data_IF_313476621573
#
_entry.id   IF_313476621573
#
_cell.length_a   1.000
_cell.length_b   1.000
_cell.length_c   1.000
_cell.angle_alpha   90.00
_cell.angle_beta   90.00
_cell.angle_gamma   90.00
#
_symmetry.space_group_name_H-M   'P 1'
#
loop_
_entity.id
_entity.type
_entity.pdbx_description
1 polymer ?
#
# COMPACT_ATOMS: atom_id res chain seq x y z
N UNK A 1 21.35 -5.55 -1.71
CA UNK A 1 21.03 -6.60 -0.96
C UNK A 1 20.71 -5.83 0.67
N UNK A 2 19.34 -6.91 1.43
CA UNK A 2 19.02 -6.49 2.34
C UNK A 2 20.18 -7.19 3.58
N UNK A 3 20.86 -6.79 4.61
CA UNK A 3 22.29 -6.84 5.28
C UNK A 3 21.25 -7.82 6.02
N UNK A 4 22.36 -8.46 7.13
CA UNK A 4 22.62 -9.38 8.09
C UNK A 4 22.39 -10.81 7.84
N UNK A 5 21.45 -12.01 7.55
CA UNK A 5 21.58 -13.45 7.40
C UNK A 5 20.46 -13.84 6.59
N UNK A 6 19.80 -12.53 5.34
CA UNK A 6 18.82 -12.34 4.11
C UNK A 6 19.87 -13.03 3.09
N UNK A 7 19.36 -14.59 2.56
CA UNK A 7 20.11 -15.07 1.03
C UNK A 7 19.13 -14.68 -0.09
N UNK A 8 18.09 -14.73 0.27
CA UNK A 8 17.30 -14.06 -0.89
C UNK A 8 15.46 -14.09 -0.18
N UNK A 9 14.73 -13.04 -0.79
CA UNK A 9 13.51 -12.74 -0.62
C UNK A 9 12.41 -12.59 -1.59
N UNK A 10 11.40 -12.68 -1.68
CA UNK A 10 10.19 -12.88 -2.80
C UNK A 10 9.03 -12.11 -1.25
N UNK A 11 8.46 -10.73 -1.36
CA UNK A 11 7.68 -10.76 -0.49
C UNK A 11 6.73 -9.58 -1.10
N UNK A 12 5.01 -9.98 -1.23
CA UNK A 12 4.38 -9.34 -1.41
C UNK A 12 2.96 -8.79 -0.49
N UNK A 13 3.37 -7.72 -0.02
CA UNK A 13 3.00 -6.83 1.54
C UNK A 13 1.55 -6.19 1.56
N UNK A 14 1.48 -6.48 -0.11
CA UNK A 14 -0.27 -6.25 -0.06
C UNK A 14 -0.48 -6.71 -1.58
N UNK A 15 -1.37 -8.41 -1.03
CA UNK A 15 -2.19 -9.04 -2.27
C UNK A 15 -2.94 -8.39 -2.35
N UNK A 16 -2.61 -8.34 -3.99
CA UNK A 16 -4.10 -7.59 -4.43
C UNK A 16 -5.99 -8.06 -4.30
N UNK A 17 -6.18 -9.25 -3.95
CA UNK A 17 -7.50 -10.22 -3.99
C UNK A 17 -8.47 -9.83 -3.07
N UNK A 18 -8.06 -9.91 -1.96
CA UNK A 18 -8.54 -9.87 -0.58
C UNK A 18 -8.30 -8.81 0.50
N UNK A 19 -8.13 -7.52 -0.32
CA UNK A 19 -7.94 -6.34 0.33
C UNK A 19 -9.49 -5.72 0.69
N UNK A 20 -10.12 -5.49 2.22
CA UNK A 20 -10.92 -4.71 2.62
C UNK A 20 -10.78 -4.41 3.81
N UNK A 21 -10.97 -2.83 4.11
CA UNK A 21 -11.28 -1.29 4.52
C UNK A 21 -12.13 -2.06 5.72
N UNK A 22 -12.52 -2.86 5.75
CA UNK A 22 -13.68 -3.19 7.02
C UNK A 22 -14.48 -3.99 6.86
N UNK A 23 -14.45 -4.95 7.34
CA UNK A 23 -16.07 -5.89 7.06
C UNK A 23 -17.13 -6.09 7.71
N UNK A 24 -18.54 -6.04 7.40
CA UNK A 24 -20.07 -5.68 7.58
C UNK A 24 -20.01 -6.91 7.68
N UNK A 25 -21.32 -7.23 8.53
CA UNK A 25 -21.61 -8.14 9.58
C UNK A 25 -23.86 -7.77 9.09
N UNK A 26 -24.25 -8.44 9.20
CA UNK A 26 -25.94 -7.94 9.38
C UNK A 26 -26.41 -8.78 10.15
N UNK A 27 -27.35 -8.68 11.08
CA UNK A 27 -28.25 -9.21 12.37
C UNK A 27 -29.91 -9.02 12.10
N UNK A 28 -30.67 -9.81 12.98
CA UNK A 28 -32.48 -9.44 12.92
C UNK A 28 -32.14 -9.13 14.19
N UNK A 29 -32.43 -7.46 14.50
CA UNK A 29 -33.27 -7.40 15.76
C UNK A 29 -34.53 -7.75 16.43
N UNK A 30 -35.07 -8.98 16.91
CA UNK A 30 -36.18 -9.09 17.46
C UNK A 30 -36.71 -7.43 18.13
N UNK A 31 -36.30 -7.23 18.85
CA UNK A 31 -36.45 -5.73 19.65
C UNK A 31 -37.25 -5.26 18.25
N UNK A 32 -35.90 -4.25 17.87
CA UNK A 32 -36.75 -3.74 16.92
C UNK A 32 -37.22 -3.64 15.47
N UNK A 33 -37.28 -5.08 15.24
CA UNK A 33 -37.71 -6.02 13.93
C UNK A 33 -37.29 -5.27 13.12
N UNK A 34 -36.02 -4.82 12.94
CA UNK A 34 -35.01 -4.48 11.83
C UNK A 34 -33.71 -5.39 11.57
N UNK A 35 -33.08 -5.62 10.37
CA UNK A 35 -31.87 -5.55 10.60
C UNK A 35 -30.91 -4.61 10.84
N UNK A 36 -29.88 -4.49 11.05
CA UNK A 36 -28.75 -4.19 11.62
C UNK A 36 -27.49 -4.65 11.61
N UNK A 37 -26.50 -3.95 11.50
CA UNK A 37 -25.53 -4.01 10.72
C UNK A 37 -23.92 -3.61 11.93
N UNK A 38 -23.20 -3.86 11.73
CA UNK A 38 -21.88 -4.02 12.62
C UNK A 38 -20.91 -4.39 11.30
N UNK A 39 -20.00 -3.32 11.20
CA UNK A 39 -19.53 -2.60 10.91
C UNK A 39 -17.55 -2.47 11.89
N UNK A 40 -16.26 -3.63 11.25
CA UNK A 40 -15.36 -3.74 11.80
C UNK A 40 -14.02 -3.05 11.45
N UNK A 41 -13.45 -2.01 11.61
CA UNK A 41 -12.45 -1.72 10.35
C UNK A 41 -11.33 -2.60 10.61
N UNK A 42 -10.13 -2.87 9.13
CA UNK A 42 -9.09 -3.77 9.02
C UNK A 42 -8.04 -2.74 9.14
N UNK A 43 -7.01 -3.06 9.59
CA UNK A 43 -5.63 -2.21 9.53
C UNK A 43 -4.52 -1.73 7.88
N UNK A 44 -5.54 -2.14 7.35
CA UNK A 44 -5.19 -3.21 5.44
C UNK A 44 -5.57 -1.31 4.82
N UNK A 45 -4.90 -0.76 4.13
CA UNK A 45 -5.11 0.80 3.59
C UNK A 45 -5.73 -0.22 1.81
N UNK A 46 -6.86 0.27 1.96
CA UNK A 46 -7.78 -0.53 1.11
C UNK A 46 -9.06 0.40 0.65
N UNK A 47 -10.16 0.53 -0.31
CA UNK A 47 -11.50 1.05 -0.53
C UNK A 47 -12.43 0.38 -0.44
N UNK A 48 -12.19 -1.09 -0.72
CA UNK A 48 -13.61 -2.47 -0.77
C UNK A 48 -13.48 -2.75 0.75
N UNK A 49 -15.09 -3.12 1.31
CA UNK A 49 -15.71 -3.50 2.22
C UNK A 49 -16.19 -4.50 2.22
N UNK A 50 -15.94 -5.87 2.69
CA UNK A 50 -15.98 -7.04 2.79
C UNK A 50 -17.63 -7.22 3.68
N UNK A 51 -18.90 -7.74 2.75
CA UNK A 51 -19.56 -8.11 3.44
C UNK A 51 -20.15 -9.23 3.61
N UNK A 52 -20.22 -10.03 4.90
CA UNK A 52 -20.33 -11.11 4.84
C UNK A 52 -22.09 -11.45 4.74
N UNK A 53 -22.56 -12.46 3.86
CA UNK A 53 -23.28 -12.69 3.51
C UNK A 53 -24.25 -13.56 4.31
N UNK A 54 -23.83 -14.41 5.34
CA UNK A 54 -24.79 -15.03 5.94
C UNK A 54 -25.42 -13.65 7.18
N UNK A 55 -26.68 -14.12 7.78
CA UNK A 55 -26.88 -13.39 8.70
C UNK A 55 -26.71 -13.96 9.89
N UNK A 56 -26.04 -13.16 11.02
CA UNK A 56 -26.03 -13.53 12.14
C UNK A 56 -27.42 -13.98 13.35
N UNK A 57 -27.68 -14.73 13.82
CA UNK A 57 -27.92 -14.86 15.22
C UNK A 57 -28.50 -13.01 15.70
N UNK A 58 -27.74 -12.18 16.59
CA UNK A 58 -27.63 -12.08 17.06
C UNK A 58 -26.66 -10.68 17.02
N UNK A 59 -26.60 -9.79 17.73
CA UNK A 59 -25.17 -8.53 17.63
C UNK A 59 -23.66 -9.30 17.75
N UNK A 60 -23.74 -9.60 18.65
CA UNK A 60 -22.57 -10.41 19.78
C UNK A 60 -21.83 -11.55 18.23
N UNK A 61 -22.74 -12.00 17.86
CA UNK A 61 -22.35 -13.63 16.35
C UNK A 61 -22.26 -12.52 15.68
N UNK A 62 -22.68 -11.42 15.01
CA UNK A 62 -22.39 -10.44 14.15
C UNK A 62 -21.04 -9.92 13.92
N UNK A 63 -20.81 -9.27 16.13
CA UNK A 63 -19.55 -8.96 15.73
C UNK A 63 -18.08 -9.57 15.32
N UNK A 64 -18.60 -11.02 16.24
CA UNK A 64 -17.42 -12.03 16.45
C UNK A 64 -17.16 -12.58 14.76
N UNK A 65 -18.60 -12.58 13.92
CA UNK A 65 -18.32 -12.91 12.22
C UNK A 65 -17.42 -11.56 11.92
N UNK A 66 -17.27 -10.57 12.40
CA UNK A 66 -16.72 -9.13 11.57
C UNK A 66 -15.31 -9.34 11.42
N UNK A 67 -15.00 -9.82 13.39
CA UNK A 67 -13.51 -9.73 13.87
C UNK A 67 -13.10 -10.89 13.30
N UNK A 68 -13.71 -12.08 13.20
CA UNK A 68 -13.17 -13.55 12.36
C UNK A 68 -12.34 -13.05 11.37
N UNK A 69 -13.35 -12.28 10.08
CA UNK A 69 -12.87 -11.73 8.60
C UNK A 69 -12.20 -10.42 8.79
N UNK A 70 -11.95 -9.64 9.83
CA UNK A 70 -10.65 -9.06 9.61
C UNK A 70 -9.60 -9.82 10.18
N UNK A 71 -9.76 -10.46 11.00
CA UNK A 71 -8.28 -11.46 11.72
C UNK A 71 -7.70 -12.18 9.80
N UNK A 72 -8.67 -13.16 9.74
CA UNK A 72 -8.24 -13.50 8.35
C UNK A 72 -7.96 -12.48 7.10
N UNK A 73 -8.92 -11.22 6.89
CA UNK A 73 -8.03 -9.92 5.94
C UNK A 73 -6.67 -9.86 6.28
N UNK A 74 -6.25 -9.52 8.01
CA UNK A 74 -5.23 -8.97 7.82
C UNK A 74 -3.87 -10.03 7.86
N UNK A 75 -4.49 -10.81 8.46
CA UNK A 75 -2.94 -12.29 7.96
C UNK A 75 -3.17 -12.39 6.68
N UNK A 76 -4.44 -12.54 5.57
CA UNK A 76 -3.81 -12.62 4.17
C UNK A 76 -3.68 -11.44 3.22
N UNK A 77 -3.37 -10.16 3.79
CA UNK A 77 -3.22 -8.98 3.09
C UNK A 77 -1.87 -9.09 2.63
N UNK A 78 -1.31 -9.79 3.04
CA UNK A 78 0.43 -9.92 2.30
C UNK A 78 0.81 -11.48 2.72
N UNK A 79 1.74 -11.64 1.43
CA UNK A 79 2.46 -12.70 1.71
C UNK A 79 3.96 -12.51 1.15
N UNK A 80 4.55 -13.72 1.58
CA UNK A 80 5.98 -13.68 1.37
C UNK A 80 6.83 -15.06 1.43
N UNK A 81 8.03 -15.06 1.22
CA UNK A 81 8.94 -16.39 1.36
C UNK A 81 10.20 -15.63 1.54
N UNK A 82 11.23 -15.47 2.44
CA UNK A 82 12.65 -15.22 2.85
C UNK A 82 13.34 -16.75 3.17
N UNK A 83 14.70 -16.60 2.83
CA UNK A 83 14.97 -17.60 2.52
C UNK A 83 16.79 -16.89 3.30
N UNK A 84 16.93 -17.62 4.67
CA UNK A 84 18.26 -16.97 5.84
C UNK A 84 19.14 -18.15 5.66
N UNK A 85 20.14 -17.44 6.04
CA UNK A 85 21.53 -18.24 6.72
C UNK A 85 20.69 -19.17 7.85
N UNK A 86 21.32 -20.59 8.07
CA UNK A 86 20.38 -21.31 8.81
C UNK A 86 20.66 -20.27 10.52
N UNK A 87 19.46 -20.19 11.05
CA UNK A 87 19.10 -19.73 12.16
C UNK A 87 17.47 -20.86 12.74
N UNK A 88 18.27 -21.43 13.86
CA UNK A 88 17.71 -22.30 14.45
C UNK A 88 16.88 -21.68 15.22
N UNK A 89 16.78 -20.71 15.85
CA UNK A 89 15.94 -19.82 16.27
C UNK A 89 14.57 -19.05 16.11
N UNK A 90 14.65 -19.29 14.47
CA UNK A 90 13.36 -19.23 14.24
C UNK A 90 11.86 -19.79 14.41
N UNK A 91 10.59 -19.40 14.71
CA UNK A 91 10.09 -20.27 15.12
C UNK A 91 8.61 -19.53 14.44
N UNK A 92 7.66 -20.45 14.12
CA UNK A 92 6.15 -20.28 13.53
C UNK A 92 5.28 -18.96 14.66
N UNK A 93 4.76 -18.08 14.46
CA UNK A 93 4.04 -17.03 14.95
C UNK A 93 5.12 -15.96 15.66
N UNK A 94 6.53 -16.36 15.09
CA UNK A 94 7.46 -15.50 15.11
C UNK A 94 7.28 -13.73 14.65
N UNK A 95 7.90 -12.90 15.25
CA UNK A 95 8.00 -11.65 14.36
C UNK A 95 9.19 -11.56 13.74
N UNK A 96 9.15 -11.27 12.72
CA UNK A 96 10.41 -11.15 11.68
C UNK A 96 9.75 -9.69 10.76
N UNK A 97 11.36 -8.83 11.45
CA UNK A 97 11.51 -7.20 10.98
C UNK A 97 12.50 -7.54 9.90
N UNK A 98 12.25 -6.89 8.73
CA UNK A 98 12.94 -6.97 7.27
C UNK A 98 13.25 -5.15 7.15
N UNK A 99 14.62 -4.98 7.02
CA UNK A 99 14.81 -3.81 7.03
C UNK A 99 16.23 -3.56 6.07
N UNK A 100 16.13 -2.28 4.83
CA UNK A 100 17.18 -2.60 4.21
C UNK A 100 17.39 -3.15 2.66
N UNK A 101 15.62 -3.07 2.22
CA UNK A 101 14.60 -3.81 1.20
C UNK A 101 14.38 -3.02 0.62
N UNK A 102 13.41 -3.32 -0.93
CA UNK A 102 13.27 -2.40 -1.25
C UNK A 102 11.89 -1.32 -0.83
N UNK A 103 12.04 -0.29 -0.58
CA UNK A 103 11.26 0.60 -0.80
C UNK A 103 9.61 0.31 -0.76
N UNK A 104 8.81 0.76 0.52
CA UNK A 104 7.69 -0.15 0.05
C UNK A 104 7.67 -1.79 0.38
N UNK A 105 8.62 -2.57 0.54
CA UNK A 105 8.78 -4.30 1.21
C UNK A 105 9.37 -3.72 2.69
N UNK A 106 9.81 -3.40 3.31
CA UNK A 106 10.57 -2.95 4.47
C UNK A 106 9.24 -2.88 5.77
N UNK A 107 9.59 -3.63 6.76
CA UNK A 107 8.32 -3.88 7.55
C UNK A 107 8.50 -4.97 8.32
N UNK A 108 7.14 -5.07 9.74
CA UNK A 108 6.97 -6.31 9.68
C UNK A 108 6.12 -7.60 9.84
N UNK A 109 6.42 -8.52 9.50
CA UNK A 109 5.84 -9.91 9.68
C UNK A 109 5.55 -10.60 10.12
N UNK A 110 4.20 -11.51 10.40
CA UNK A 110 4.59 -12.85 11.32
C UNK A 110 4.97 -13.89 10.30
N UNK A 111 5.56 -14.90 11.05
CA UNK A 111 5.97 -16.00 10.28
C UNK A 111 5.16 -17.19 10.46
N UNK A 112 4.72 -17.53 9.51
CA UNK A 112 3.46 -18.64 9.28
C UNK A 112 4.17 -20.01 9.24
N UNK A 113 5.23 -20.10 8.96
CA UNK A 113 5.95 -21.30 8.89
C UNK A 113 7.79 -21.15 8.67
N UNK A 114 8.42 -22.09 9.32
CA UNK A 114 10.08 -22.42 9.13
C UNK A 114 9.94 -23.72 8.75
N UNK A 115 11.23 -23.78 7.74
CA UNK A 115 11.94 -24.92 7.42
C UNK A 115 12.98 -25.35 7.19
N UNK A 116 13.65 -25.81 7.80
CA UNK A 116 15.02 -25.54 8.02
C UNK A 116 15.71 -26.85 7.12
N UNK A 117 16.93 -26.75 6.28
CA UNK A 117 17.05 -27.69 5.02
C UNK A 117 18.69 -27.55 5.81
N UNK A 118 19.24 -28.75 5.88
CA UNK A 118 20.97 -28.94 5.84
C UNK A 118 21.09 -29.91 4.72
N UNK A 119 21.99 -29.76 3.51
CA UNK A 119 22.32 -30.62 2.67
C UNK A 119 24.28 -31.02 3.01
N UNK A 120 24.56 -32.43 2.78
CA UNK A 120 25.95 -31.95 2.99
C UNK A 120 27.15 -31.50 1.78
N UNK A 121 26.35 -30.78 0.29
CA UNK A 121 27.13 -30.38 -0.59
C UNK A 121 26.54 -29.01 -0.20
N UNK A 122 25.11 -28.67 -0.03
CA UNK A 122 24.85 -27.24 -0.62
C UNK A 122 24.50 -26.63 0.57
N UNK A 123 25.01 -26.59 1.50
CA UNK A 123 24.74 -25.56 2.89
C UNK A 123 23.78 -25.81 3.86
N UNK A 124 23.80 -25.31 4.85
CA UNK A 124 22.06 -25.09 5.95
C UNK A 124 21.30 -23.73 5.37
N UNK A 125 19.76 -23.99 5.08
CA UNK A 125 19.26 -22.64 5.57
C UNK A 125 18.44 -22.69 5.83
N UNK A 126 17.27 -21.28 6.38
CA UNK A 126 16.02 -21.78 7.14
C UNK A 126 15.48 -20.66 5.91
N UNK A 127 14.50 -21.58 5.55
CA UNK A 127 12.99 -20.59 4.58
C UNK A 127 12.24 -20.84 5.58
N UNK A 128 11.33 -18.99 5.52
CA UNK A 128 10.41 -18.43 6.19
C UNK A 128 9.31 -18.17 5.39
N UNK A 129 7.96 -18.95 5.58
CA UNK A 129 6.83 -18.11 5.49
C UNK A 129 6.33 -16.69 6.35
N UNK A 130 5.75 -15.89 5.70
CA UNK A 130 5.27 -14.78 5.96
C UNK A 130 4.22 -14.31 5.98
N UNK A 131 3.29 -13.98 6.43
CA UNK A 131 1.78 -13.37 6.70
C UNK A 131 2.18 -12.08 7.85
N UNK A 132 0.40 -11.89 7.31
CA UNK A 132 0.23 -10.52 8.52
C UNK A 132 1.17 -9.34 7.89
N UNK A 133 1.51 -8.44 6.65
CA UNK A 133 2.04 -7.44 6.60
C UNK A 133 1.52 -6.74 7.98
N UNK A 134 2.88 -5.75 8.54
CA UNK A 134 2.48 -5.11 9.08
C UNK A 134 3.31 -3.73 9.32
N UNK A 135 2.70 -2.51 10.17
CA UNK A 135 3.80 -1.45 10.78
C UNK A 135 3.76 -0.56 9.19
N UNK A 136 5.14 -0.45 8.51
CA UNK A 136 6.22 0.35 7.32
C UNK A 136 5.69 -0.78 5.74
N UNK A 137 5.26 -1.95 6.31
CA UNK A 137 5.11 -2.83 5.18
C UNK A 137 4.14 -2.76 4.89
N UNK A 138 4.48 -2.76 2.55
CA UNK A 138 3.95 -2.28 2.03
C UNK A 138 3.60 -0.56 2.04
N UNK A 139 4.22 0.16 2.19
CA UNK A 139 4.65 1.77 2.17
C UNK A 139 5.92 2.61 1.13
N UNK A 140 5.50 2.87 0.19
CA UNK A 140 6.78 3.09 -0.40
C UNK A 140 6.60 4.93 -0.31
N UNK A 141 7.51 5.35 0.25
CA UNK A 141 7.70 6.85 0.97
C UNK A 141 8.32 7.59 -0.79
N UNK A 142 8.77 7.33 -1.55
CA UNK A 142 9.23 7.58 -2.98
C UNK A 142 8.45 8.77 -3.18
N UNK A 143 8.38 10.14 -3.45
CA UNK A 143 7.42 11.07 -3.70
C UNK A 143 7.13 10.43 -5.28
N UNK A 144 5.98 10.00 -5.32
CA UNK A 144 5.17 10.22 -6.60
C UNK A 144 5.71 10.85 -7.78
N UNK A 145 6.79 10.82 -8.91
CA UNK A 145 7.55 11.50 -9.76
C UNK A 145 6.64 13.31 -9.92
N UNK A 146 6.80 14.29 -9.81
CA UNK A 146 7.43 15.15 -9.86
C UNK A 146 8.23 14.77 -11.24
N UNK A 147 6.89 15.25 -12.71
CA UNK A 147 8.29 15.29 -13.95
C UNK A 147 9.33 15.56 -13.91
N UNK A 148 10.66 15.05 -13.72
CA UNK A 148 11.81 16.18 -14.68
C UNK A 148 11.52 17.02 -15.75
N UNK A 149 10.58 17.97 -15.90
CA UNK A 149 10.71 19.20 -16.48
C UNK A 149 12.35 19.78 -16.06
N UNK A 150 13.22 19.89 -17.03
CA UNK A 150 14.50 19.93 -16.89
C UNK A 150 13.82 21.62 -17.57
N UNK A 151 14.28 22.93 -15.97
CA UNK A 151 14.65 23.67 -16.86
C UNK A 151 15.89 24.47 -15.91
N UNK A 152 16.49 24.14 -17.16
CA UNK A 152 17.94 24.65 -17.11
C UNK A 152 18.39 26.10 -16.29
N UNK A 153 18.91 25.93 -15.27
CA UNK A 153 19.77 27.03 -15.07
C UNK A 153 20.23 27.95 -15.57
N UNK A 154 19.92 28.93 -16.30
CA UNK A 154 20.60 30.41 -16.74
C UNK A 154 20.81 31.16 -15.58
N UNK A 155 21.69 30.99 -14.62
CA UNK A 155 22.57 32.58 -13.88
C UNK A 155 22.43 33.35 -14.54
N UNK A 156 21.81 34.53 -14.20
CA UNK A 156 22.70 35.76 -14.45
C UNK A 156 22.70 36.44 -13.45
N UNK A 157 23.63 37.45 -13.40
CA UNK A 157 24.58 38.35 -12.01
C UNK A 157 23.46 39.49 -11.78
N UNK A 158 23.90 39.67 -11.15
CA UNK A 158 23.26 41.11 -10.37
C UNK A 158 24.17 42.29 -11.24
N UNK A 159 22.74 43.54 -11.63
CA UNK A 159 23.22 44.50 -12.09
C UNK A 159 21.85 45.49 -11.59
N UNK A 160 22.13 46.62 -11.18
CA UNK A 160 21.15 47.64 -10.62
C UNK A 160 20.51 48.56 -11.33
N UNK A 161 19.25 48.92 -10.71
CA UNK A 161 18.70 50.47 -12.04
C UNK A 161 17.49 50.61 -11.49
N UNK A 162 17.35 51.51 -10.78
CA UNK A 162 16.10 52.76 -10.85
C UNK A 162 14.73 52.56 -11.87
N UNK A 163 13.79 52.85 -10.79
CA UNK A 163 12.48 53.45 -11.28
C UNK A 163 10.98 52.93 -11.64
N UNK A 164 9.82 53.39 -10.84
CA UNK A 164 8.62 53.47 -11.61
C UNK A 164 7.62 52.51 -11.59
N UNK A 165 6.38 52.57 -11.09
CA UNK A 165 5.35 52.37 -10.84
C UNK A 165 4.91 52.66 -12.38
N UNK A 166 4.10 51.34 -12.66
CA UNK A 166 2.29 51.65 -13.95
C UNK A 166 1.29 50.16 -13.44
N UNK A 167 0.06 50.86 -12.65
CA UNK A 167 -0.74 49.68 -12.72
C UNK A 167 -1.76 49.70 -14.25
N UNK A 168 -2.54 48.19 -14.25
CA UNK A 168 -3.32 47.93 -15.05
C UNK A 168 -3.61 46.39 -15.42
N UNK A 169 -4.34 45.75 -15.05
CA UNK A 169 -5.78 45.82 -15.13
C UNK A 169 -6.40 45.69 -16.91
N UNK A 170 -6.52 44.86 -17.06
CA UNK A 170 -7.69 44.17 -17.76
C UNK A 170 -8.49 43.03 -18.27
N UNK A 171 -9.04 42.27 -17.81
CA UNK A 171 -10.01 41.51 -18.18
C UNK A 171 -10.31 41.03 -19.37
N UNK A 172 -10.29 39.74 -19.87
CA UNK A 172 -11.33 40.03 -20.93
C UNK A 172 -11.12 38.35 -22.01
N UNK A 173 -11.85 37.39 -21.52
CA UNK A 173 -12.79 36.62 -22.16
C UNK A 173 -12.61 36.74 -23.83
N UNK A 174 -12.29 35.33 -24.48
CA UNK A 174 -13.59 34.40 -25.51
C UNK A 174 -12.71 33.66 -26.20
N UNK A 175 -13.16 32.11 -26.50
CA UNK A 175 -13.17 31.58 -27.36
C UNK A 175 -13.21 32.04 -29.13
N UNK A 176 -11.82 31.34 -29.15
CA UNK A 176 -12.49 30.91 -31.30
C UNK A 176 -10.95 30.56 -31.57
N UNK A 177 -10.24 29.19 -31.48
CA UNK A 177 -9.53 29.18 -32.62
C UNK A 177 -9.89 27.29 -33.20
N UNK A 178 -10.67 27.61 -34.01
CA UNK A 178 -11.42 26.77 -34.83
C UNK A 178 -12.15 26.94 -36.10
N UNK A 179 -11.31 27.94 -37.20
CA UNK A 179 -11.81 28.34 -37.80
C UNK A 179 -10.43 27.85 -39.64
N UNK A 180 -10.49 26.45 -39.31
CA UNK A 180 -10.63 25.87 -41.22
C UNK A 180 -10.62 27.23 -42.40
N UNK A 181 -9.02 27.17 -42.47
CA UNK A 181 -9.52 26.71 -44.29
C UNK A 181 -9.54 28.49 -45.01
N UNK A 182 -8.31 28.35 -45.47
CA UNK A 182 -8.27 29.01 -46.54
C UNK A 182 -7.41 30.79 -47.12
N UNK A 183 -6.50 30.08 -48.28
CA UNK A 183 -5.87 31.28 -48.83
C UNK A 183 -4.97 32.13 -48.29
N UNK A 184 -3.93 32.53 -48.79
CA UNK A 184 -3.07 31.83 -50.19
C UNK A 184 -1.99 33.23 -50.05
N UNK A 185 -0.88 32.58 -50.92
CA UNK A 185 0.51 33.68 -51.31
C UNK A 185 1.13 34.50 -50.17
N UNK A 186 2.25 34.60 -50.21
CA UNK A 186 3.49 35.60 -50.31
C UNK A 186 4.68 35.20 -49.93
N UNK A 187 5.66 35.51 -50.97
CA UNK A 187 7.04 35.40 -50.93
C UNK A 187 8.01 34.65 -49.99
#
# INVERSE_FOLDING_TARGET
RVGGNVISWAISPLTGRTKYKKTKARYFDRKSASFKEVDVETSIDADATDEVRTMAADEDHAKGMAEGRKTESEREGGEGTVELDLEVTAQAEGTFILTGARPGVDGTYRIAGVTHKADRGGGSTTSLELKQPSGEAGKDKRKAGADKSGSGTVGEASNGGTGNSTSGSSSGTFVEQNRRYGRTDEN
#
